data_IF_355247653494
#
_entry.id   IF_355247653494
#
_cell.length_a   1.000
_cell.length_b   1.000
_cell.length_c   1.000
_cell.angle_alpha   90.00
_cell.angle_beta   90.00
_cell.angle_gamma   90.00
#
_symmetry.space_group_name_H-M   'P 1'
#
loop_
_entity.id
_entity.type
_entity.pdbx_description
1 polymer ?
#
# COMPACT_ATOMS: atom_id res chain seq x y z
N UNK A 1 -20.33 9.54 6.49
CA UNK A 1 -18.77 9.57 6.12
C UNK A 1 -18.91 8.78 5.59
N UNK A 2 -18.84 8.42 3.92
CA UNK A 2 -19.06 7.25 2.63
C UNK A 2 -17.24 6.50 2.85
N UNK A 3 -17.23 5.82 3.47
CA UNK A 3 -15.96 4.68 3.39
C UNK A 3 -15.71 4.66 1.54
N UNK A 4 -14.47 5.21 0.92
CA UNK A 4 -14.02 5.45 -0.14
C UNK A 4 -14.44 3.55 -0.38
N UNK A 5 -14.34 3.28 -1.85
CA UNK A 5 -14.64 2.18 -2.43
C UNK A 5 -13.10 1.17 -2.08
N UNK A 6 -13.06 0.18 -1.85
CA UNK A 6 -11.94 -0.33 -1.95
C UNK A 6 -11.45 -0.74 -2.86
N UNK A 7 -10.12 -0.44 -3.16
CA UNK A 7 -9.52 -0.67 -4.52
C UNK A 7 -9.14 -2.01 -4.95
N UNK A 8 -10.04 -2.29 -6.22
CA UNK A 8 -10.00 -3.63 -6.28
C UNK A 8 -8.62 -4.55 -6.84
N UNK A 9 -8.40 -6.07 -6.36
CA UNK A 9 -7.38 -6.37 -6.27
C UNK A 9 -6.77 -7.02 -8.07
N UNK A 10 -6.10 -6.62 -8.75
CA UNK A 10 -5.74 -6.30 -10.13
C UNK A 10 -4.49 -7.82 -9.55
N UNK A 11 -4.58 -8.80 -10.30
CA UNK A 11 -3.20 -9.79 -10.44
C UNK A 11 -2.79 -9.44 -12.10
N UNK A 12 -1.38 -9.12 -11.84
CA UNK A 12 -1.21 -8.95 -13.19
C UNK A 12 0.23 -8.58 -13.35
N UNK A 13 1.71 -8.41 -14.64
CA UNK A 13 2.72 -8.20 -14.72
C UNK A 13 2.57 -6.57 -14.77
N UNK A 14 3.00 -5.96 -13.97
CA UNK A 14 3.66 -4.85 -13.15
C UNK A 14 4.75 -4.14 -13.53
N UNK A 15 4.93 -3.45 -13.88
CA UNK A 15 6.34 -2.21 -14.16
C UNK A 15 7.39 -2.48 -13.32
N UNK A 16 7.87 -3.00 -12.53
CA UNK A 16 8.77 -2.63 -11.66
C UNK A 16 9.50 -1.35 -11.27
N UNK A 17 9.48 -0.79 -12.26
CA UNK A 17 9.66 0.90 -11.97
C UNK A 17 8.93 1.74 -11.53
N UNK A 18 7.75 1.30 -11.85
CA UNK A 18 6.47 2.01 -11.46
C UNK A 18 5.54 1.45 -10.11
N UNK A 19 6.24 0.24 -9.61
CA UNK A 19 5.46 -0.32 -8.63
C UNK A 19 5.55 -0.41 -6.96
N UNK A 20 5.41 0.10 -6.37
CA UNK A 20 5.38 0.04 -5.06
C UNK A 20 4.96 -1.14 -4.28
N UNK A 21 5.50 -1.62 -3.55
CA UNK A 21 5.49 -2.51 -2.53
C UNK A 21 5.21 -2.34 -1.25
N UNK A 22 4.24 -2.34 -0.66
CA UNK A 22 3.74 -2.48 1.02
C UNK A 22 3.82 -3.75 1.48
N UNK A 23 4.80 -4.02 2.46
CA UNK A 23 4.26 -4.82 3.24
C UNK A 23 3.96 -4.74 4.64
N UNK A 24 2.90 -5.49 4.62
CA UNK A 24 2.26 -5.72 6.20
C UNK A 24 2.05 -6.96 6.82
N UNK A 25 3.31 -6.64 8.18
CA UNK A 25 3.73 -8.02 8.53
C UNK A 25 2.98 -8.15 9.98
N UNK A 26 1.92 -9.03 10.39
CA UNK A 26 1.67 -8.71 11.70
C UNK A 26 2.28 -10.09 12.62
N UNK A 27 3.17 -9.52 13.67
CA UNK A 27 3.69 -11.09 14.41
C UNK A 27 2.72 -11.05 15.25
N UNK A 28 2.75 -12.38 15.45
CA UNK A 28 1.52 -12.72 16.40
C UNK A 28 2.39 -12.74 17.56
N UNK A 29 1.80 -11.48 18.09
CA UNK A 29 2.71 -10.81 19.54
C UNK A 29 2.62 -9.79 19.75
N UNK A 30 1.97 -8.66 18.53
CA UNK A 30 1.63 -7.47 18.98
C UNK A 30 2.99 -6.18 18.23
N UNK A 31 3.80 -6.86 17.68
CA UNK A 31 4.75 -5.94 16.91
C UNK A 31 4.33 -6.30 15.49
N UNK A 32 3.55 -6.02 14.62
CA UNK A 32 3.73 -6.17 13.45
C UNK A 32 4.58 -4.65 12.84
N UNK A 33 4.91 -4.92 11.74
CA UNK A 33 5.78 -3.90 11.08
C UNK A 33 5.14 -3.84 9.51
N UNK A 34 4.70 -2.12 9.27
CA UNK A 34 4.20 -2.15 8.15
C UNK A 34 6.09 -1.32 6.99
N UNK A 35 6.09 -1.98 6.36
CA UNK A 35 7.17 -0.91 5.30
C UNK A 35 6.39 -0.79 3.56
N UNK A 36 7.15 0.47 3.30
CA UNK A 36 7.12 0.62 1.62
C UNK A 36 8.17 0.80 1.09
N UNK A 37 8.39 -0.36 -0.48
CA UNK A 37 9.53 -0.42 -0.73
C UNK A 37 8.82 0.72 -2.15
N UNK A 38 9.65 1.40 -2.51
CA UNK A 38 9.22 2.11 -3.49
C UNK A 38 11.09 2.36 -4.54
N UNK A 39 10.69 2.10 -5.80
CA UNK A 39 11.41 2.19 -6.89
C UNK A 39 12.16 4.13 -6.95
N UNK A 40 13.54 3.89 -6.88
CA UNK A 40 14.17 5.28 -6.79
C UNK A 40 13.80 6.10 -8.38
N UNK A 41 13.33 7.08 -8.43
CA UNK A 41 12.74 7.99 -9.43
C UNK A 41 11.45 7.75 -9.66
N UNK A 42 10.85 7.05 -8.57
CA UNK A 42 8.84 7.11 -8.99
C UNK A 42 8.33 8.94 -9.22
N UNK A 43 8.05 9.01 -10.64
CA UNK A 43 7.51 9.55 -11.35
C UNK A 43 6.13 9.91 -10.82
N UNK A 44 5.30 11.32 -10.79
CA UNK A 44 3.82 11.05 -10.84
C UNK A 44 2.94 10.38 -12.18
N UNK A 45 2.03 10.11 -12.08
CA UNK A 45 1.42 9.30 -12.95
C UNK A 45 0.84 7.96 -12.43
N UNK A 46 0.46 7.34 -13.48
CA UNK A 46 -0.56 5.74 -13.05
C UNK A 46 0.84 4.72 -12.08
N UNK A 47 0.99 4.58 -11.23
CA UNK A 47 1.62 3.53 -10.44
C UNK A 47 0.81 2.71 -9.81
N UNK A 48 1.70 0.88 -10.07
CA UNK A 48 0.75 -0.03 -9.29
C UNK A 48 1.37 0.11 -7.82
N UNK A 49 0.66 -0.37 -6.99
CA UNK A 49 0.68 -0.50 -5.43
C UNK A 49 0.36 -1.83 -4.82
N UNK A 50 1.38 -2.70 -4.48
CA UNK A 50 1.19 -4.07 -4.18
C UNK A 50 1.47 -4.00 -2.72
N UNK A 51 0.64 -4.41 -2.18
CA UNK A 51 0.10 -5.04 -1.30
C UNK A 51 0.31 -6.54 -0.66
N UNK A 52 1.55 -6.69 0.33
CA UNK A 52 1.86 -8.46 0.73
C UNK A 52 1.81 -7.94 1.58
N UNK A 53 1.30 -9.25 2.50
CA UNK A 53 0.97 -9.70 3.54
C UNK A 53 1.09 -10.92 3.79
N UNK A 54 1.78 -10.89 5.45
CA UNK A 54 2.32 -12.33 5.68
C UNK A 54 1.09 -13.25 5.90
N UNK A 55 1.26 -14.35 5.77
CA UNK A 55 0.26 -15.83 6.01
C UNK A 55 -0.11 -15.85 7.56
N UNK A 56 1.12 -15.01 8.52
CA UNK A 56 0.88 -14.94 9.70
C UNK A 56 -0.41 -14.23 10.10
N UNK A 57 -0.45 -13.02 9.76
CA UNK A 57 -1.80 -12.12 9.53
C UNK A 57 -3.38 -13.07 10.52
N UNK A 58 -3.68 -12.20 11.09
CA UNK A 58 -4.87 -12.78 11.90
C UNK A 58 -6.01 -12.89 10.85
N UNK A 59 -6.46 -11.52 10.65
CA UNK A 59 -7.40 -11.44 9.65
C UNK A 59 -7.22 -10.67 8.35
N UNK A 60 -7.83 -10.50 7.71
CA UNK A 60 -7.68 -9.58 6.66
C UNK A 60 -7.26 -7.82 6.55
N UNK A 61 -6.44 -7.36 5.91
CA UNK A 61 -5.98 -5.85 6.32
C UNK A 61 -6.59 -5.02 5.55
N UNK A 62 -6.52 -3.78 6.16
CA UNK A 62 -6.71 -2.38 5.10
C UNK A 62 -5.57 -1.69 5.07
N UNK A 63 -5.41 -1.47 3.74
CA UNK A 63 -3.86 -0.45 4.17
C UNK A 63 -4.62 0.55 3.15
N UNK A 64 -4.03 2.30 3.94
CA UNK A 64 -4.68 3.30 3.75
C UNK A 64 -3.62 4.03 3.32
N UNK A 65 -3.26 4.77 1.73
CA UNK A 65 -2.83 5.55 1.36
C UNK A 65 -3.29 7.33 1.56
N UNK A 66 -2.25 7.65 2.40
CA UNK A 66 -2.61 9.09 2.88
C UNK A 66 -1.86 10.44 1.56
N UNK A 67 -2.41 10.87 1.26
CA UNK A 67 -1.69 12.22 0.09
C UNK A 67 -2.21 13.01 0.76
N UNK A 68 -1.41 14.35 -0.34
CA UNK A 68 -2.10 16.04 0.12
C UNK A 68 -3.13 15.75 -0.88
N UNK A 69 -3.37 15.23 -1.65
CA UNK A 69 -4.40 15.59 -2.70
C UNK A 69 -5.75 14.15 -2.09
N UNK A 70 -5.06 13.38 -1.41
CA UNK A 70 -6.62 12.81 -0.48
C UNK A 70 -6.14 11.29 -0.35
N UNK A 71 -7.08 10.34 0.35
CA UNK A 71 -6.62 8.90 1.07
C UNK A 71 -7.24 8.20 0.00
N UNK A 72 -6.79 6.79 -0.36
CA UNK A 72 -6.86 5.77 -1.04
C UNK A 72 -6.74 4.64 -0.32
N UNK A 73 -7.74 3.76 -0.22
CA UNK A 73 -7.70 2.48 0.54
C UNK A 73 -7.98 1.31 -0.12
N UNK A 74 -7.25 0.02 0.19
CA UNK A 74 -6.89 -1.03 -0.13
C UNK A 74 -7.52 -2.02 1.05
N UNK A 75 -9.03 -2.53 0.90
CA UNK A 75 -9.03 -2.86 1.75
C UNK A 75 -9.45 -4.18 1.32
N UNK A 76 -9.72 -5.50 2.37
CA UNK A 76 -9.84 -6.62 2.33
C UNK A 76 -8.99 -7.64 1.30
N UNK A 77 -7.41 -7.47 1.74
CA UNK A 77 -6.04 -8.07 1.24
C UNK A 77 -5.94 -8.76 2.69
N UNK A 78 -6.27 -10.58 2.27
CA UNK A 78 -6.44 -11.91 3.04
C UNK A 78 -4.76 -12.42 3.32
N UNK A 79 -4.96 -12.43 4.26
CA UNK A 79 -3.67 -13.07 4.99
C UNK A 79 -2.75 -13.79 3.68
N UNK A 80 -1.27 -13.84 4.12
CA UNK A 80 -0.53 -14.85 2.77
C UNK A 80 -1.01 -14.36 1.44
N UNK A 81 -2.06 -13.22 1.13
CA UNK A 81 -2.43 -12.92 -0.53
C UNK A 81 -1.72 -11.80 -0.80
N UNK A 82 -1.16 -11.57 -2.22
CA UNK A 82 -0.67 -10.17 -3.07
C UNK A 82 -1.58 -9.83 -3.76
N UNK A 83 -2.54 -8.37 -2.98
CA UNK A 83 -2.83 -7.75 -3.82
C UNK A 83 -2.07 -6.08 -4.43
N UNK A 84 -2.45 -6.18 -5.99
CA UNK A 84 -2.21 -5.34 -6.76
C UNK A 84 -3.37 -4.17 -6.76
N UNK A 85 -2.97 -2.96 -6.65
CA UNK A 85 -4.11 -1.45 -7.36
C UNK A 85 -3.43 -0.59 -8.33
N UNK A 86 -3.67 -0.60 -9.45
CA UNK A 86 -3.43 0.67 -9.85
C UNK A 86 -3.74 2.14 -9.60
N UNK A 87 -3.09 2.92 -9.10
CA UNK A 87 -3.27 3.90 -8.37
C UNK A 87 -2.81 5.51 -9.06
N UNK A 88 -3.44 6.41 -9.33
CA UNK A 88 -2.88 7.81 -9.92
C UNK A 88 -2.06 8.78 -9.29
N UNK A 89 -0.99 8.17 -8.92
CA UNK A 89 -0.23 9.51 -7.80
C UNK A 89 0.62 10.91 -8.35
N UNK A 90 0.09 11.59 -7.97
CA UNK A 90 0.80 12.94 -8.20
C UNK A 90 1.80 12.81 -7.32
N UNK A 91 2.68 13.63 -8.00
CA UNK A 91 4.45 14.60 -6.92
C UNK A 91 4.06 14.48 -5.20
N UNK A 92 4.62 13.73 -4.48
CA UNK A 92 4.83 14.66 -3.14
C UNK A 92 4.95 13.41 -1.83
N UNK A 93 4.82 13.54 -0.54
CA UNK A 93 5.03 12.74 0.32
C UNK A 93 3.72 11.78 0.44
N UNK A 94 3.60 10.48 0.74
CA UNK A 94 2.51 9.61 1.07
C UNK A 94 3.19 8.77 1.97
N UNK A 95 1.82 8.41 3.02
CA UNK A 95 2.31 7.96 4.36
C UNK A 95 0.99 6.89 4.27
N UNK A 96 1.65 5.45 4.12
CA UNK A 96 0.87 4.69 4.17
C UNK A 96 0.39 4.02 5.76
N UNK A 97 -0.50 3.67 6.26
CA UNK A 97 -1.25 2.93 7.89
C UNK A 97 -1.59 2.32 7.03
N UNK A 98 -1.88 1.05 8.19
CA UNK A 98 -2.19 -0.17 8.40
C UNK A 98 -3.42 -0.25 9.88
N UNK A 99 -4.45 -1.05 9.13
CA UNK A 99 -5.53 -0.93 10.54
C UNK A 99 -5.10 -1.99 11.46
N UNK A 100 -3.80 -3.02 11.13
CA UNK A 100 -3.39 -4.00 12.00
C UNK A 100 -2.56 -3.73 12.72
N UNK A 101 -1.61 -3.18 12.28
CA UNK A 101 -0.17 -2.48 13.13
C UNK A 101 -0.23 -0.78 13.33
N UNK A 102 0.08 -0.38 14.81
CA UNK A 102 0.29 0.36 14.64
C UNK A 102 1.94 1.21 14.17
N UNK A 103 1.78 1.11 13.05
CA UNK A 103 3.39 1.30 12.20
C UNK A 103 2.72 2.16 11.04
N UNK A 104 3.52 2.69 10.67
CA UNK A 104 3.32 3.87 9.15
C UNK A 104 4.38 3.56 8.51
N UNK A 105 4.59 3.63 7.40
CA UNK A 105 5.36 3.70 5.95
C UNK A 105 5.13 4.72 5.14
N UNK A 106 6.43 5.55 4.85
CA UNK A 106 6.27 6.59 3.97
C UNK A 106 7.15 6.68 2.88
N UNK A 107 6.47 7.24 1.63
CA UNK A 107 7.29 7.19 0.87
C UNK A 107 7.54 8.63 -0.15
N UNK A 108 8.06 9.55 -0.94
CA UNK A 108 7.72 10.24 -1.67
C UNK A 108 8.19 10.07 -3.19
N UNK A 109 6.79 10.37 -4.18
CA UNK A 109 7.11 10.62 -5.44
C UNK A 109 7.93 11.78 -5.83
N UNK A 110 9.03 12.03 -6.95
CA UNK A 110 9.74 12.55 -7.08
C UNK A 110 9.13 13.26 -8.02
N UNK A 111 8.94 14.59 -8.32
CA UNK A 111 8.60 15.53 -9.68
C UNK A 111 9.61 15.48 -10.33
N UNK A 112 9.76 14.76 -11.43
CA UNK A 112 11.29 15.15 -12.75
C UNK A 112 11.21 16.89 -13.09
#
# INVERSE_FOLDING_TARGET
MEVPPAAECVSGEADSSRTITIRVDDEVGGFGSIGSQVPSGLTPGTVRVVVETDEENADPITVTLQSEDGAQQIAGVEPGATCGVDLELAGGDYVVTSDVTDGDAEFTVVEE
#
